data_IF_356469168849
#
_entry.id   IF_356469168849
#
_cell.length_a   1.000
_cell.length_b   1.000
_cell.length_c   1.000
_cell.angle_alpha   90.00
_cell.angle_beta   90.00
_cell.angle_gamma   90.00
#
_symmetry.space_group_name_H-M   'P 1'
#
loop_
_entity.id
_entity.type
_entity.pdbx_description
1 polymer ?
#
# COMPACT_ATOMS: atom_id res chain seq x y z
N UNK A 1 24.49 29.94 20.12
CA UNK A 1 23.30 29.94 21.13
C UNK A 1 21.96 30.08 20.75
N UNK A 2 21.50 28.92 21.35
CA UNK A 2 19.88 28.75 20.63
C UNK A 2 19.20 29.20 21.47
N UNK A 3 17.82 29.74 21.45
CA UNK A 3 17.14 30.71 22.54
C UNK A 3 16.19 29.29 22.86
N UNK A 4 15.25 29.81 23.58
CA UNK A 4 14.13 29.37 23.97
C UNK A 4 13.23 29.18 23.12
N UNK A 5 12.50 30.26 22.58
CA UNK A 5 11.87 30.24 21.07
C UNK A 5 12.49 29.49 20.05
N UNK A 6 13.45 29.31 19.57
CA UNK A 6 14.27 28.77 18.76
C UNK A 6 14.42 27.25 18.80
N UNK A 7 14.17 26.92 20.33
CA UNK A 7 14.13 25.66 20.52
C UNK A 7 12.21 25.25 20.56
N UNK A 8 11.56 25.77 20.70
CA UNK A 8 9.84 25.59 20.25
C UNK A 8 9.41 25.73 19.27
N UNK A 9 10.45 26.33 18.72
CA UNK A 9 10.17 25.95 17.00
C UNK A 9 10.49 24.85 16.41
N UNK A 10 12.12 24.39 16.78
CA UNK A 10 12.30 23.44 16.33
C UNK A 10 11.56 22.06 16.40
N UNK A 11 11.08 22.51 18.15
CA UNK A 11 10.33 20.40 18.61
C UNK A 11 8.96 20.49 17.63
N UNK A 12 8.14 22.12 17.51
CA UNK A 12 6.84 21.93 16.91
C UNK A 12 6.84 20.91 15.89
N UNK A 13 7.07 21.20 14.48
CA UNK A 13 7.14 20.08 13.46
C UNK A 13 7.22 18.59 13.74
N UNK A 14 8.41 17.97 14.59
CA UNK A 14 8.53 16.76 15.31
C UNK A 14 6.86 16.43 16.28
N UNK A 15 6.68 17.22 17.19
CA UNK A 15 5.17 16.93 17.60
C UNK A 15 4.04 17.34 16.71
N UNK A 16 4.11 18.03 15.97
CA UNK A 16 3.09 18.07 15.19
C UNK A 16 2.99 16.36 14.27
N UNK A 17 4.13 16.14 13.74
CA UNK A 17 4.11 14.58 13.12
C UNK A 17 3.53 13.74 13.87
N UNK A 18 4.26 13.26 14.68
CA UNK A 18 4.11 12.55 16.01
C UNK A 18 2.29 12.43 16.13
N UNK A 19 1.51 13.84 16.33
CA UNK A 19 0.31 13.48 16.49
C UNK A 19 -0.53 13.70 14.86
N UNK A 20 -0.15 14.19 13.97
CA UNK A 20 -0.59 13.40 12.31
C UNK A 20 -0.26 12.08 12.12
N UNK A 21 0.66 11.64 12.48
CA UNK A 21 0.38 9.38 12.78
C UNK A 21 -0.60 9.15 13.10
N UNK A 22 -0.86 9.46 14.71
CA UNK A 22 -1.82 9.23 15.16
C UNK A 22 -3.21 9.33 14.53
N UNK A 23 -3.49 10.38 13.76
CA UNK A 23 -4.95 10.95 13.40
C UNK A 23 -4.65 10.24 11.76
N UNK A 24 -3.59 9.89 11.34
CA UNK A 24 -3.76 9.43 10.10
C UNK A 24 -3.81 7.80 10.28
N UNK A 25 -3.72 7.42 11.20
CA UNK A 25 -4.10 5.77 11.46
C UNK A 25 -5.63 5.90 12.20
N UNK A 26 -6.39 6.83 12.08
CA UNK A 26 -7.92 6.92 12.09
C UNK A 26 -8.03 7.09 13.33
N UNK A 27 -7.11 7.88 14.27
CA UNK A 27 -7.46 8.45 15.52
C UNK A 27 -8.72 9.55 15.57
N UNK A 28 -9.29 10.10 16.49
CA UNK A 28 -9.56 11.14 16.61
C UNK A 28 -8.66 11.88 17.06
N UNK A 29 -8.55 13.51 16.45
CA UNK A 29 -7.72 14.35 16.79
C UNK A 29 -7.31 14.77 18.32
N UNK A 30 -8.49 14.90 19.55
CA UNK A 30 -8.33 14.75 21.01
C UNK A 30 -7.62 13.46 21.80
N UNK A 31 -7.97 12.07 21.04
CA UNK A 31 -7.43 10.92 21.64
C UNK A 31 -5.50 10.91 20.76
N UNK A 32 -5.52 11.59 19.62
CA UNK A 32 -4.41 11.88 18.90
C UNK A 32 -3.30 12.40 20.22
N UNK A 33 -3.31 14.49 20.56
CA UNK A 33 -3.15 14.50 21.86
C UNK A 33 -3.23 13.89 23.77
N UNK A 34 -3.70 12.93 23.38
CA UNK A 34 -3.66 12.42 24.97
C UNK A 34 -2.65 11.18 24.77
N UNK A 35 -2.56 10.47 23.45
CA UNK A 35 -1.35 9.55 23.30
C UNK A 35 0.13 10.03 23.18
N UNK A 36 -0.16 11.20 22.51
CA UNK A 36 1.18 11.97 22.08
C UNK A 36 1.77 12.55 23.76
N UNK A 37 1.22 13.03 24.67
CA UNK A 37 1.26 13.75 25.64
C UNK A 37 1.47 12.60 26.83
N UNK A 38 0.76 11.58 26.67
CA UNK A 38 1.31 10.44 27.62
C UNK A 38 2.69 9.74 27.62
N UNK A 39 2.83 10.30 25.67
CA UNK A 39 4.46 9.21 25.59
C UNK A 39 5.81 10.24 26.08
N UNK A 40 5.36 11.24 26.17
CA UNK A 40 6.38 12.11 26.26
C UNK A 40 6.18 12.66 28.09
N UNK A 41 5.65 12.55 28.51
CA UNK A 41 4.82 12.81 29.82
C UNK A 41 4.29 14.25 30.38
N UNK A 42 3.40 14.15 29.03
CA UNK A 42 2.76 15.69 28.84
C UNK A 42 1.43 15.99 29.33
N UNK A 43 0.33 16.27 29.48
CA UNK A 43 -1.20 16.81 29.16
C UNK A 43 -1.27 17.06 27.51
N UNK A 44 -2.57 16.24 27.27
CA UNK A 44 -2.90 16.54 26.09
C UNK A 44 -3.47 18.53 26.15
N UNK A 45 -3.56 18.96 26.77
CA UNK A 45 -3.86 20.30 26.82
C UNK A 45 -2.09 21.33 26.44
N UNK A 46 -1.59 20.33 27.47
CA UNK A 46 -0.03 20.84 27.19
C UNK A 46 0.43 20.82 25.46
N UNK A 47 0.25 19.27 24.76
CA UNK A 47 0.42 19.76 23.94
C UNK A 47 -0.11 20.70 22.60
N UNK A 48 -1.51 20.56 22.95
CA UNK A 48 -2.74 21.44 21.91
C UNK A 48 -1.71 23.05 22.02
N UNK A 49 -1.38 23.19 23.09
CA UNK A 49 -0.87 24.92 23.62
C UNK A 49 0.63 24.99 22.89
N UNK A 50 1.46 24.44 22.40
CA UNK A 50 2.34 23.92 22.03
C UNK A 50 2.76 24.12 20.20
N UNK A 51 1.67 23.07 20.08
CA UNK A 51 0.81 23.02 18.79
C UNK A 51 0.30 24.52 18.33
N UNK A 52 -0.29 25.04 19.28
CA UNK A 52 -1.39 26.09 18.75
C UNK A 52 -0.71 27.46 19.02
N UNK A 53 1.03 27.51 19.20
CA UNK A 53 1.41 29.16 19.09
C UNK A 53 1.16 29.78 20.89
N UNK A 54 0.46 29.10 21.42
CA UNK A 54 -0.17 30.22 23.02
C UNK A 54 1.22 30.80 23.03
N UNK A 55 1.09 31.81 24.07
CA UNK A 55 2.62 32.60 24.29
C UNK A 55 2.85 32.10 25.88
N UNK A 56 2.10 31.04 26.62
CA UNK A 56 2.24 30.51 27.91
C UNK A 56 2.58 29.13 28.03
N UNK A 57 3.07 28.79 26.63
CA UNK A 57 3.27 27.18 26.84
C UNK A 57 4.84 27.04 26.50
N UNK A 58 5.24 26.87 27.32
CA UNK A 58 6.72 26.54 27.65
C UNK A 58 7.36 25.36 26.87
N UNK A 59 8.65 24.92 26.29
CA UNK A 59 9.14 23.71 26.41
C UNK A 59 9.98 23.72 27.09
N UNK A 60 10.76 22.95 28.05
CA UNK A 60 11.88 22.95 28.68
C UNK A 60 12.98 21.99 27.82
N UNK A 61 14.16 21.90 28.64
CA UNK A 61 14.92 20.98 27.54
C UNK A 61 14.60 19.46 27.83
N UNK A 62 14.22 18.92 28.81
CA UNK A 62 13.45 17.20 28.86
C UNK A 62 12.56 17.43 28.17
N UNK A 63 11.78 18.49 28.17
CA UNK A 63 10.52 18.26 27.00
C UNK A 63 10.94 17.95 25.31
N UNK A 64 12.04 19.12 25.26
CA UNK A 64 12.57 18.99 23.93
C UNK A 64 13.08 17.61 23.24
N UNK A 65 14.18 17.20 24.66
CA UNK A 65 14.59 15.69 24.35
C UNK A 65 14.03 14.35 23.83
N UNK A 66 12.65 14.39 25.30
CA UNK A 66 11.35 13.10 25.00
C UNK A 66 10.87 13.14 23.68
N UNK A 67 10.34 14.64 23.09
CA UNK A 67 9.62 14.79 21.82
C UNK A 67 10.80 13.81 20.86
N UNK A 68 11.89 14.47 20.52
CA UNK A 68 13.03 14.28 19.75
C UNK A 68 13.02 13.06 19.39
N UNK A 69 13.17 11.90 20.84
CA UNK A 69 13.18 10.46 21.09
C UNK A 69 11.82 9.68 20.79
N UNK A 70 10.89 10.12 21.25
CA UNK A 70 9.84 9.70 20.35
C UNK A 70 9.70 9.67 19.24
N UNK A 71 10.23 11.15 18.61
CA UNK A 71 9.66 10.77 17.09
C UNK A 71 10.68 9.94 15.97
N UNK A 72 11.79 9.95 16.60
CA UNK A 72 13.10 8.98 16.15
C UNK A 72 12.49 7.76 16.37
N UNK A 73 12.20 7.21 17.47
CA UNK A 73 11.54 6.07 18.08
C UNK A 73 10.32 5.96 16.59
N UNK A 74 9.52 6.92 16.62
CA UNK A 74 8.66 6.80 15.24
C UNK A 74 9.04 6.42 13.79
N UNK A 75 10.24 7.25 13.36
CA UNK A 75 10.94 6.91 12.19
C UNK A 75 11.48 6.07 11.71
N UNK A 76 11.97 5.21 13.03
CA UNK A 76 12.73 3.88 12.85
C UNK A 76 11.44 2.82 12.49
N UNK A 77 10.39 3.03 13.51
CA UNK A 77 9.43 1.96 12.95
C UNK A 77 8.91 2.22 11.74
N UNK A 78 8.63 3.77 11.46
CA UNK A 78 7.94 3.12 10.05
C UNK A 78 9.58 2.92 8.70
N UNK A 79 10.51 3.55 8.96
CA UNK A 79 11.58 2.55 8.19
C UNK A 79 11.43 0.88 8.27
N UNK A 80 11.68 0.34 9.48
CA UNK A 80 11.59 -0.97 9.57
C UNK A 80 10.46 -1.76 8.74
N UNK A 81 9.39 -1.00 9.36
CA UNK A 81 8.03 -1.18 8.09
C UNK A 81 7.76 -0.85 6.66
N UNK A 82 8.82 -0.41 6.21
CA UNK A 82 8.80 0.03 4.53
C UNK A 82 9.71 -1.07 4.16
N UNK A 83 10.91 -1.15 5.23
CA UNK A 83 12.03 -2.23 4.35
C UNK A 83 11.30 -3.76 4.64
N UNK A 84 10.09 -3.94 5.58
CA UNK A 84 9.30 -5.23 5.38
C UNK A 84 8.45 -5.63 4.23
N UNK A 85 8.17 -4.74 4.02
CA UNK A 85 6.79 -4.40 2.85
C UNK A 85 7.96 -4.60 1.49
N UNK A 86 8.89 -3.86 1.06
CA UNK A 86 10.37 -4.37 0.08
C UNK A 86 10.45 -5.25 0.27
N UNK A 87 10.97 -6.07 1.36
CA UNK A 87 11.42 -7.56 1.16
C UNK A 87 10.00 -8.55 0.95
N UNK A 88 8.85 -8.26 1.44
CA UNK A 88 7.66 -8.97 0.96
C UNK A 88 7.57 -8.93 -0.63
N UNK A 89 7.17 -7.58 -0.72
CA UNK A 89 7.15 -7.72 -2.33
C UNK A 89 8.38 -8.41 -2.64
N UNK A 90 9.79 -8.13 -2.55
CA UNK A 90 10.85 -9.11 -3.68
C UNK A 90 10.27 -10.37 -3.71
N UNK A 91 9.65 -11.10 -2.36
CA UNK A 91 9.43 -12.41 -2.35
C UNK A 91 8.18 -13.16 -3.40
N UNK A 92 7.35 -11.67 -3.46
CA UNK A 92 6.01 -12.13 -4.38
C UNK A 92 6.09 -12.00 -5.64
N UNK A 93 7.55 -10.64 -6.09
CA UNK A 93 8.49 -11.18 -7.51
C UNK A 93 8.87 -12.22 -7.93
N UNK A 94 9.20 -12.81 -7.14
CA UNK A 94 10.51 -14.10 -7.30
C UNK A 94 9.49 -15.10 -7.52
N UNK A 95 8.52 -15.40 -6.15
CA UNK A 95 7.25 -16.67 -6.55
C UNK A 95 6.88 -16.18 -8.10
N UNK A 96 6.60 -15.25 -8.57
CA UNK A 96 5.75 -14.83 -9.84
C UNK A 96 6.68 -15.26 -10.82
N UNK A 97 7.43 -14.55 -10.92
CA UNK A 97 8.65 -14.91 -11.95
C UNK A 97 9.06 -16.58 -12.04
N UNK A 98 9.05 -17.33 -10.42
CA UNK A 98 8.92 -18.93 -11.08
C UNK A 98 7.88 -19.58 -11.24
N UNK A 99 6.84 -19.18 -10.85
CA UNK A 99 5.30 -20.06 -11.71
C UNK A 99 5.04 -19.37 -13.25
N UNK A 100 5.72 -18.30 -13.30
CA UNK A 100 5.69 -18.02 -15.05
C UNK A 100 6.41 -18.71 -15.69
N UNK A 101 7.69 -18.76 -15.23
CA UNK A 101 8.79 -19.70 -15.61
C UNK A 101 8.47 -21.64 -15.68
N UNK A 102 7.70 -22.13 -14.58
CA UNK A 102 7.09 -23.40 -14.71
C UNK A 102 5.86 -23.37 -15.73
N UNK A 103 5.23 -22.51 -16.06
CA UNK A 103 4.21 -22.39 -17.01
C UNK A 103 4.67 -22.51 -18.46
N UNK A 104 5.44 -21.81 -19.01
CA UNK A 104 6.43 -22.03 -20.23
C UNK A 104 7.04 -22.82 -20.43
N UNK A 105 7.40 -23.46 -19.10
CA UNK A 105 8.55 -25.11 -19.11
C UNK A 105 7.50 -26.68 -19.70
N UNK A 106 6.66 -26.28 -19.45
CA UNK A 106 5.17 -27.16 -19.39
C UNK A 106 4.55 -26.79 -20.83
N UNK A 107 4.44 -25.25 -21.40
CA UNK A 107 4.02 -25.32 -22.72
C UNK A 107 5.03 -25.88 -23.67
N UNK A 108 5.78 -25.73 -23.25
CA UNK A 108 7.67 -25.91 -24.29
C UNK A 108 7.72 -27.60 -24.03
N UNK A 109 7.70 -28.26 -23.07
CA UNK A 109 7.51 -29.69 -23.02
C UNK A 109 6.22 -30.19 -24.07
N UNK A 110 4.87 -29.34 -23.59
CA UNK A 110 3.97 -30.16 -24.39
C UNK A 110 4.03 -29.78 -26.32
N UNK A 111 4.82 -28.47 -26.53
CA UNK A 111 4.94 -28.80 -27.78
C UNK A 111 6.42 -29.16 -28.62
N UNK A 112 6.85 -30.11 -27.68
CA UNK A 112 8.26 -30.78 -28.29
C UNK A 112 7.69 -32.14 -27.77
N UNK A 113 7.11 -32.74 -27.32
CA UNK A 113 6.15 -34.05 -27.11
C UNK A 113 5.17 -33.43 -28.19
N UNK A 114 5.82 -33.57 -29.33
CA UNK A 114 4.36 -33.26 -30.70
C UNK A 114 3.82 -34.93 -31.14
N UNK A 115 2.85 -34.79 -30.97
CA UNK A 115 1.61 -35.52 -30.75
C UNK A 115 2.18 -36.38 -32.31
N UNK A 116 1.93 -37.69 -31.77
CA UNK A 116 2.28 -38.63 -33.17
C UNK A 116 1.23 -38.52 -34.47
N UNK A 117 1.92 -37.58 -35.16
CA UNK A 117 1.50 -37.33 -36.69
C UNK A 117 1.25 -38.73 -37.25
N UNK A 118 -0.14 -39.22 -36.85
CA UNK A 118 -0.43 -40.71 -38.01
C UNK A 118 -0.55 -40.45 -38.91
N UNK A 119 0.31 -40.62 -40.33
CA UNK A 119 0.25 -39.69 -41.64
C UNK A 119 -0.53 -41.04 -42.01
N UNK A 120 -2.10 -41.50 -41.93
CA UNK A 120 -2.77 -42.47 -42.91
C UNK A 120 -3.47 -41.68 -43.61
N UNK A 121 -3.47 -42.14 -45.05
CA UNK A 121 -3.73 -41.77 -46.36
C UNK A 121 -5.09 -41.96 -47.00
N UNK A 122 -5.70 -40.24 -47.47
CA UNK A 122 -6.50 -40.72 -48.27
C UNK A 122 -8.11 -41.26 -48.09
N UNK A 123 -9.03 -40.36 -48.08
CA UNK A 123 -10.58 -40.61 -47.96
C UNK A 123 -10.92 -38.80 -48.46
N UNK A 124 -11.62 -39.09 -50.09
CA UNK A 124 -12.25 -38.37 -50.85
C UNK A 124 -13.69 -38.18 -49.85
N UNK A 125 -14.25 -36.53 -49.42
CA UNK A 125 -15.32 -35.93 -49.37
C UNK A 125 -15.45 -34.43 -48.55
N UNK A 126 -15.79 -33.77 -49.52
CA UNK A 126 -16.39 -32.84 -49.19
C UNK A 126 -18.26 -33.08 -48.96
N UNK A 127 -19.32 -32.75 -48.50
CA UNK A 127 -19.22 -30.97 -47.67
C UNK A 127 -19.28 -30.90 -46.63
N UNK A 128 -19.89 -29.77 -45.82
CA UNK A 128 -20.68 -28.35 -46.26
C UNK A 128 -20.32 -27.42 -45.54
N UNK A 129 -20.36 -26.08 -46.12
CA UNK A 129 -20.01 -25.09 -45.33
C UNK A 129 -21.03 -24.72 -43.95
N UNK A 130 -20.30 -24.31 -42.54
CA UNK A 130 -21.29 -22.88 -42.13
C UNK A 130 -20.20 -22.34 -41.65
N UNK A 131 -20.37 -20.97 -41.95
CA UNK A 131 -19.49 -19.81 -41.41
C UNK A 131 -20.66 -19.30 -40.01
N UNK A 132 -19.09 -19.67 -39.09
CA UNK A 132 -19.39 -18.98 -37.84
C UNK A 132 -19.41 -17.70 -38.03
N UNK A 133 -20.27 -16.57 -38.34
CA UNK A 133 -20.47 -15.22 -37.78
C UNK A 133 -19.53 -14.74 -36.95
N UNK A 134 -19.09 -13.64 -37.07
CA UNK A 134 -18.73 -12.82 -35.57
C UNK A 134 -19.64 -12.01 -35.06
N UNK A 135 -20.67 -12.72 -34.20
CA UNK A 135 -21.38 -11.77 -33.53
C UNK A 135 -20.97 -10.43 -33.09
N UNK A 136 -21.35 -9.47 -33.44
CA UNK A 136 -20.11 -8.44 -32.98
C UNK A 136 -21.61 -7.52 -31.63
N UNK A 137 -21.30 -8.27 -30.45
CA UNK A 137 -21.90 -7.37 -29.60
C UNK A 137 -20.71 -6.26 -29.02
N UNK A 138 -21.47 -4.91 -29.73
CA UNK A 138 -21.02 -3.56 -29.04
C UNK A 138 -20.56 -3.57 -28.27
N UNK A 139 -19.17 -2.96 -28.50
CA UNK A 139 -18.24 -1.80 -28.04
C UNK A 139 -19.18 -0.79 -27.57
N UNK A 140 -19.61 -1.09 -25.86
CA UNK A 140 -20.28 0.55 -25.52
C UNK A 140 -19.40 0.83 -24.11
N UNK A 141 -18.47 1.67 -25.06
CA UNK A 141 -17.31 2.23 -24.04
C UNK A 141 -17.95 3.29 -22.70
N UNK A 142 -18.30 3.06 -21.99
CA UNK A 142 -18.89 3.93 -20.68
C UNK A 142 -17.27 3.94 -20.31
N UNK A 143 -16.81 5.34 -20.07
CA UNK A 143 -15.69 5.53 -20.01
C UNK A 143 -15.30 5.24 -18.08
N UNK A 144 -14.58 4.24 -17.63
CA UNK A 144 -14.04 3.75 -16.66
C UNK A 144 -13.59 4.77 -15.79
N UNK A 145 -14.24 5.37 -15.05
CA UNK A 145 -13.09 6.33 -14.04
C UNK A 145 -12.08 5.29 -12.87
N UNK A 146 -11.14 5.33 -12.89
CA UNK A 146 -10.00 5.18 -12.06
C UNK A 146 -10.59 4.41 -10.59
N UNK A 147 -10.31 3.16 -10.70
CA UNK A 147 -11.01 2.40 -9.14
C UNK A 147 -10.24 3.43 -8.05
N UNK A 148 -10.95 4.04 -6.65
CA UNK A 148 -10.86 4.48 -6.00
C UNK A 148 -10.45 3.21 -4.68
N UNK A 149 -10.83 1.84 -4.91
CA UNK A 149 -10.62 0.88 -3.57
C UNK A 149 -10.06 -0.36 -4.47
N UNK A 150 -9.42 -0.79 -3.20
CA UNK A 150 -8.57 -2.33 -4.01
C UNK A 150 -9.97 -3.19 -4.52
N UNK A 151 -11.10 -3.51 -3.64
CA UNK A 151 -12.39 -4.09 -3.55
C UNK A 151 -12.76 -3.52 -4.85
N UNK A 152 -12.76 -2.83 -5.77
CA UNK A 152 -13.26 -2.59 -7.39
C UNK A 152 -12.44 -3.17 -8.56
N UNK A 153 -11.08 -3.70 -7.92
CA UNK A 153 -10.68 -4.89 -9.12
C UNK A 153 -11.15 -5.82 -9.62
N UNK A 154 -11.18 -5.95 -10.91
CA UNK A 154 -11.95 -7.21 -11.58
C UNK A 154 -12.15 -8.36 -11.15
N UNK A 155 -10.67 -8.86 -10.38
CA UNK A 155 -10.33 -10.40 -9.81
C UNK A 155 -11.30 -10.41 -8.66
N UNK A 156 -11.65 -9.39 -7.62
CA UNK A 156 -12.40 -9.33 -6.33
C UNK A 156 -13.48 -9.38 -6.63
N UNK A 157 -14.20 -9.73 -7.62
CA UNK A 157 -16.28 -9.08 -7.70
C UNK A 157 -16.52 -10.24 -7.85
N UNK A 158 -15.63 -11.41 -8.35
CA UNK A 158 -15.77 -12.86 -8.44
C UNK A 158 -15.85 -13.63 -6.84
N UNK A 159 -15.49 -13.21 -5.89
CA UNK A 159 -15.49 -13.78 -4.62
C UNK A 159 -16.89 -13.74 -3.68
N UNK A 160 -17.65 -12.91 -4.27
CA UNK A 160 -18.57 -12.34 -3.25
C UNK A 160 -20.03 -12.53 -3.42
N UNK A 161 -20.00 -13.08 -4.13
CA UNK A 161 -21.21 -13.36 -4.61
C UNK A 161 -21.66 -15.06 -3.94
N UNK A 162 -22.20 -15.29 -2.84
CA UNK A 162 -23.15 -16.46 -2.75
C UNK A 162 -24.28 -15.72 -1.44
#
# INVERSE_FOLDING_TARGET
MMTADQAREEIRSPLDFLVRHHVDGGAPRMRAYERVGAQIGRTPAWVQRVLGRRPDASVGLHDALNIRAAYARLCDRIGAAADAVEAENQALRRDLDAALQRDQSVVALAQRSGAPETAAARGAGAPAASALVPTTARARRRASLPPRDVNDLPLWRGLTEE
#
